data_IF_239792347936
#
_entry.id   IF_239792347936
#
_cell.length_a   1.000
_cell.length_b   1.000
_cell.length_c   1.000
_cell.angle_alpha   90.00
_cell.angle_beta   90.00
_cell.angle_gamma   90.00
#
_symmetry.space_group_name_H-M   'P 1'
#
loop_
_entity.id
_entity.type
_entity.pdbx_description
1 polymer ?
#
# COMPACT_ATOMS: atom_id res chain seq x y z
N UNK A 1 12.48 -7.38 -11.86
CA UNK A 1 11.96 -6.96 -13.01
C UNK A 1 11.98 -5.34 -12.47
N UNK A 2 12.60 -4.56 -13.75
CA UNK A 2 12.64 -2.95 -13.02
C UNK A 2 11.42 -2.33 -12.84
N UNK A 3 11.08 -1.35 -11.83
CA UNK A 3 10.03 -0.93 -11.12
C UNK A 3 10.46 1.12 -11.67
N UNK A 4 9.09 1.37 -11.54
CA UNK A 4 9.30 3.25 -11.59
C UNK A 4 8.41 3.44 -10.53
N UNK A 5 8.86 3.69 -9.58
CA UNK A 5 8.30 4.19 -8.15
C UNK A 5 7.77 5.35 -8.10
N UNK A 6 6.80 5.67 -8.00
CA UNK A 6 5.59 6.99 -7.16
C UNK A 6 5.53 6.91 -6.25
N UNK A 7 6.57 7.82 -4.99
CA UNK A 7 6.19 8.26 -4.12
C UNK A 7 5.30 9.14 -3.51
N UNK A 8 4.33 9.28 -2.97
CA UNK A 8 3.33 10.64 -2.54
C UNK A 8 4.48 10.67 -1.51
N UNK A 9 3.84 12.16 -1.44
CA UNK A 9 3.86 13.08 0.41
C UNK A 9 2.89 13.02 1.49
N UNK A 10 3.04 13.21 2.33
CA UNK A 10 2.21 12.88 3.27
C UNK A 10 1.75 11.26 3.85
N UNK A 11 1.92 11.15 5.25
CA UNK A 11 1.54 9.99 5.82
C UNK A 11 0.68 10.89 7.23
N UNK A 12 -0.67 10.09 7.55
CA UNK A 12 -1.34 10.45 8.56
C UNK A 12 -1.04 9.50 9.78
N UNK A 13 -0.59 8.26 9.50
CA UNK A 13 -0.25 7.42 10.19
C UNK A 13 0.91 7.80 11.14
N UNK A 14 1.88 7.20 11.94
CA UNK A 14 3.00 7.17 12.71
C UNK A 14 3.32 6.20 13.26
N UNK A 15 3.59 5.37 12.24
CA UNK A 15 3.62 3.83 12.33
C UNK A 15 5.43 3.46 13.22
N UNK A 16 5.63 3.53 14.22
CA UNK A 16 6.95 3.42 15.14
C UNK A 16 8.14 2.66 14.03
N UNK A 17 8.29 1.49 12.96
CA UNK A 17 8.78 1.10 12.28
C UNK A 17 8.87 1.63 10.99
N UNK A 18 8.35 2.80 10.71
CA UNK A 18 8.09 3.50 9.37
C UNK A 18 9.65 3.98 8.92
N UNK A 19 10.18 3.03 7.85
CA UNK A 19 11.36 3.35 7.16
C UNK A 19 11.62 4.61 6.13
N UNK A 20 10.47 5.25 6.08
CA UNK A 20 9.62 6.28 5.25
C UNK A 20 9.58 7.40 5.96
N UNK A 21 10.04 7.63 6.76
CA UNK A 21 9.72 9.26 7.47
C UNK A 21 10.11 10.27 6.89
N UNK A 22 10.59 10.32 5.84
CA UNK A 22 10.98 11.48 4.80
C UNK A 22 9.82 11.62 4.32
N UNK A 23 8.89 11.01 3.77
CA UNK A 23 7.33 10.90 3.21
C UNK A 23 6.50 11.58 3.99
N UNK A 24 6.54 11.43 5.12
CA UNK A 24 5.22 11.58 6.12
C UNK A 24 4.74 13.54 6.10
N UNK A 25 5.85 14.06 6.07
CA UNK A 25 5.15 15.39 6.18
C UNK A 25 4.35 15.81 4.37
N UNK A 26 3.36 16.74 4.27
CA UNK A 26 2.76 16.43 3.39
C UNK A 26 3.50 17.38 2.17
N UNK A 27 4.54 18.43 2.45
CA UNK A 27 5.58 19.46 2.25
C UNK A 27 6.47 18.18 1.51
N UNK A 28 6.57 16.98 1.56
CA UNK A 28 7.81 16.32 1.35
C UNK A 28 8.05 15.74 -0.11
N UNK A 29 7.25 16.45 -0.39
CA UNK A 29 7.27 16.15 -2.42
C UNK A 29 7.36 17.42 -2.96
N UNK A 30 7.12 17.39 -4.43
CA UNK A 30 6.92 18.28 -5.52
C UNK A 30 5.75 18.36 -6.09
N UNK A 31 5.05 19.67 -6.31
CA UNK A 31 3.59 19.45 -6.77
C UNK A 31 3.71 19.20 -8.63
N UNK A 32 3.41 17.84 -8.79
CA UNK A 32 3.27 17.69 -10.56
C UNK A 32 2.10 17.53 -10.85
N UNK A 33 1.59 17.76 -12.14
CA UNK A 33 0.79 18.05 -12.75
C UNK A 33 0.52 16.55 -13.33
N UNK A 34 -0.68 16.03 -13.04
CA UNK A 34 -0.86 14.30 -13.27
C UNK A 34 -0.52 13.83 -14.97
N UNK A 35 -0.47 14.65 -15.99
CA UNK A 35 -0.07 14.51 -17.33
C UNK A 35 1.68 14.53 -17.55
N UNK A 36 2.22 15.47 -16.40
CA UNK A 36 3.71 15.24 -16.66
C UNK A 36 4.44 13.85 -15.48
N UNK A 37 3.19 13.60 -14.98
CA UNK A 37 3.11 12.45 -13.72
C UNK A 37 3.14 11.08 -15.25
N UNK A 38 1.88 10.84 -15.96
CA UNK A 38 2.18 10.22 -16.63
C UNK A 38 3.27 10.23 -18.10
N UNK A 39 3.18 11.41 -18.14
CA UNK A 39 4.44 11.50 -19.53
C UNK A 39 5.90 10.78 -18.80
N UNK A 40 5.93 10.84 -17.61
CA UNK A 40 7.20 10.62 -17.42
C UNK A 40 7.57 8.72 -16.99
N UNK A 41 5.92 8.78 -16.40
CA UNK A 41 5.96 6.92 -16.53
C UNK A 41 6.08 6.41 -17.84
N UNK A 42 5.42 7.09 -19.12
CA UNK A 42 5.70 6.63 -20.47
C UNK A 42 7.21 6.40 -20.68
N UNK A 43 7.74 7.79 -20.66
CA UNK A 43 9.22 7.65 -21.30
C UNK A 43 9.67 7.04 -20.33
N UNK A 44 9.96 6.92 -19.31
CA UNK A 44 10.99 5.47 -18.29
C UNK A 44 10.37 3.85 -19.29
N UNK A 45 9.16 3.66 -19.34
CA UNK A 45 8.77 2.50 -20.34
C UNK A 45 9.10 1.07 -19.78
N UNK A 46 8.79 1.53 -18.26
CA UNK A 46 9.29 0.33 -16.97
C UNK A 46 8.09 -0.49 -17.29
N UNK A 47 8.21 -2.14 -16.92
CA UNK A 47 7.01 -2.81 -16.88
C UNK A 47 6.50 -2.76 -15.83
N UNK A 48 6.89 -2.07 -14.80
CA UNK A 48 6.09 -1.99 -13.33
C UNK A 48 6.28 -0.69 -12.99
N UNK A 49 5.16 -0.13 -12.32
CA UNK A 49 4.90 1.12 -11.56
C UNK A 49 4.20 1.14 -10.20
N UNK A 50 4.84 1.32 -9.27
CA UNK A 50 4.46 1.13 -8.06
C UNK A 50 3.86 2.36 -7.70
N UNK A 51 2.77 3.03 -7.28
CA UNK A 51 2.39 3.43 -6.26
C UNK A 51 2.47 3.66 -4.83
N UNK A 52 3.21 4.46 -4.18
CA UNK A 52 3.27 3.99 -3.19
C UNK A 52 3.63 5.85 -1.84
N UNK A 53 3.34 5.69 -0.80
CA UNK A 53 4.39 6.96 -0.03
C UNK A 53 3.23 7.63 0.59
N UNK A 54 3.37 8.73 1.50
CA UNK A 54 3.34 8.10 2.42
C UNK A 54 2.28 7.47 3.01
N UNK A 55 0.79 7.87 2.87
CA UNK A 55 -0.15 6.94 2.83
C UNK A 55 -0.58 7.31 1.35
N UNK A 56 -0.63 7.02 0.38
CA UNK A 56 -0.87 7.38 -1.10
C UNK A 56 -2.71 8.21 -0.94
N UNK A 57 -3.38 6.47 -0.19
CA UNK A 57 -5.28 7.13 -0.74
C UNK A 57 -5.42 7.79 0.85
N UNK A 58 -4.38 8.77 1.39
CA UNK A 58 -4.63 9.86 2.31
C UNK A 58 -4.93 11.45 1.26
N UNK A 59 -4.12 10.89 -0.45
CA UNK A 59 -4.42 11.52 -1.36
C UNK A 59 -5.71 11.89 -1.94
N UNK A 60 -6.61 12.68 -1.81
CA UNK A 60 -7.67 12.57 -2.90
C UNK A 60 -7.72 12.14 -4.47
N UNK A 61 -6.40 12.85 -5.10
CA UNK A 61 -6.43 12.36 -6.10
C UNK A 61 -5.64 11.51 -6.76
N UNK A 62 -5.10 10.30 -5.44
CA UNK A 62 -4.60 9.28 -6.02
C UNK A 62 -5.27 8.41 -6.53
N UNK A 63 -6.48 8.73 -6.98
CA UNK A 63 -7.70 7.28 -6.94
C UNK A 63 -7.30 7.66 -8.68
N UNK A 64 -7.38 8.92 -9.03
CA UNK A 64 -7.81 9.44 -10.18
C UNK A 64 -6.30 8.94 -11.22
N UNK A 65 -4.93 8.90 -10.35
CA UNK A 65 -3.95 8.80 -10.49
C UNK A 65 -3.85 7.19 -11.31
N UNK A 66 -4.38 6.34 -10.12
CA UNK A 66 -4.45 4.84 -10.26
C UNK A 66 -5.37 4.91 -11.74
N UNK A 67 -6.39 5.27 -11.92
CA UNK A 67 -7.06 5.05 -12.70
C UNK A 67 -6.85 5.10 -14.18
N UNK A 68 -5.78 6.37 -14.43
CA UNK A 68 -5.32 6.76 -15.09
C UNK A 68 -3.87 6.07 -15.93
N UNK A 69 -2.82 5.49 -14.74
CA UNK A 69 -2.06 4.72 -14.31
C UNK A 69 -2.37 2.98 -15.18
N UNK A 70 -3.70 2.59 -15.12
CA UNK A 70 -4.19 1.23 -15.09
C UNK A 70 -4.21 1.35 -16.66
N UNK A 71 -4.62 2.73 -17.30
CA UNK A 71 -4.58 2.27 -18.90
C UNK A 71 -3.36 2.28 -19.41
N UNK A 72 -2.33 1.80 -18.97
CA UNK A 72 -1.08 2.07 -19.94
C UNK A 72 -0.81 0.50 -19.49
N UNK A 73 -0.20 0.11 -20.69
CA UNK A 73 0.82 -1.07 -21.34
C UNK A 73 1.37 -1.41 -20.53
N UNK A 74 1.07 -1.68 -18.89
CA UNK A 74 2.38 -2.33 -17.57
C UNK A 74 1.55 -2.47 -16.65
N UNK A 75 1.88 -3.36 -15.63
CA UNK A 75 1.70 -3.46 -14.49
C UNK A 75 2.08 -2.64 -13.84
N UNK A 76 0.88 -2.12 -12.82
CA UNK A 76 0.44 -1.23 -11.86
C UNK A 76 0.26 -1.50 -10.60
N UNK A 77 0.86 -1.28 -9.54
CA UNK A 77 0.87 -1.82 -8.26
C UNK A 77 0.14 -0.42 -7.61
N UNK A 78 -0.49 -1.08 -5.95
CA UNK A 78 -0.54 0.71 -5.17
C UNK A 78 0.10 -0.45 -3.98
N UNK A 79 0.95 0.02 -2.80
CA UNK A 79 0.92 -0.10 -1.87
C UNK A 79 0.13 0.65 -0.50
N UNK A 80 -0.44 0.51 0.07
CA UNK A 80 -0.92 1.25 1.26
C UNK A 80 -1.54 0.90 2.49
N UNK A 81 -1.28 1.38 3.62
CA UNK A 81 -1.75 0.98 5.31
C UNK A 81 -2.52 0.14 5.89
N UNK A 82 -3.73 -0.18 4.58
CA UNK A 82 -4.75 -0.32 5.29
C UNK A 82 -5.86 0.24 5.98
N UNK A 83 -5.15 1.94 6.34
CA UNK A 83 -6.17 2.76 6.70
C UNK A 83 -7.42 3.37 6.23
N UNK A 84 -7.53 3.02 5.34
CA UNK A 84 -8.14 3.70 4.04
C UNK A 84 -9.05 2.47 3.22
N UNK A 85 -10.09 2.95 2.80
CA UNK A 85 -10.81 1.93 1.73
C UNK A 85 -10.17 1.86 0.56
N UNK A 86 -9.97 0.62 -0.01
CA UNK A 86 -9.38 0.16 -1.49
C UNK A 86 -10.72 0.17 -2.13
N UNK A 87 -12.35 0.57 -2.06
CA UNK A 87 -13.40 0.31 -2.50
C UNK A 87 -13.08 1.06 -4.03
N UNK A 88 -12.38 2.47 -3.76
CA UNK A 88 -12.68 3.15 -5.40
C UNK A 88 -11.15 2.99 -6.17
N UNK A 89 -10.58 1.90 -5.49
CA UNK A 89 -9.35 1.83 -6.03
C UNK A 89 -10.06 0.81 -7.35
N UNK A 90 -9.41 0.81 -8.81
CA UNK A 90 -9.31 -0.12 -9.78
C UNK A 90 -8.85 -1.34 -9.81
N UNK A 91 -10.19 -2.81 -9.98
CA UNK A 91 -9.43 -4.04 -10.19
C UNK A 91 -8.37 -3.91 -10.76
N UNK A 92 -7.77 -3.42 -12.05
CA UNK A 92 -6.86 -3.61 -12.75
C UNK A 92 -5.16 -3.56 -12.10
N UNK A 93 -5.40 -2.61 -10.81
CA UNK A 93 -4.26 -2.46 -9.92
C UNK A 93 -4.12 -3.65 -9.03
N UNK A 94 -2.78 -3.88 -8.71
CA UNK A 94 -2.93 -4.98 -7.72
C UNK A 94 -2.48 -4.23 -6.62
N UNK A 95 -3.38 -4.26 -5.95
CA UNK A 95 -3.10 -3.67 -4.19
C UNK A 95 -2.57 -4.40 -3.44
N UNK A 96 -1.19 -4.15 -2.50
CA UNK A 96 -0.56 -4.37 -1.45
C UNK A 96 -1.29 -3.54 -0.42
N UNK A 97 -2.14 -4.47 0.65
CA UNK A 97 -2.36 -3.68 1.90
C UNK A 97 -1.46 -4.53 2.94
N UNK A 98 -1.34 -3.35 3.75
CA UNK A 98 -1.08 -3.59 5.00
C UNK A 98 -1.73 -3.75 6.04
N UNK A 99 -1.55 -5.05 7.21
CA UNK A 99 -2.32 -4.85 8.48
C UNK A 99 -1.46 -4.61 8.90
N UNK A 100 -1.77 -3.23 9.69
CA UNK A 100 -1.08 -2.79 11.12
C UNK A 100 -1.28 -3.90 11.76
N UNK A 101 0.08 -4.35 12.51
CA UNK A 101 -0.08 -5.23 13.85
C UNK A 101 0.33 -4.18 15.29
N UNK A 102 0.09 -4.99 16.02
CA UNK A 102 0.53 -3.95 17.58
C UNK A 102 1.34 -3.60 17.29
N UNK A 103 2.77 -3.77 17.41
CA UNK A 103 3.79 -3.33 17.07
C UNK A 103 3.87 -2.23 15.63
N UNK A 104 3.18 -2.06 15.44
CA UNK A 104 2.50 -0.11 14.60
C UNK A 104 2.38 1.10 15.41
N UNK A 105 2.05 0.37 16.84
CA UNK A 105 1.12 1.20 17.44
C UNK A 105 -0.35 2.03 16.74
N UNK A 106 -0.46 1.74 15.41
CA UNK A 106 -1.31 1.48 14.33
C UNK A 106 -2.51 1.06 14.37
N UNK A 107 -2.82 -0.06 14.80
CA UNK A 107 -3.65 -1.57 14.77
C UNK A 107 -4.98 -1.12 14.72
N UNK A 108 -5.46 -0.06 15.23
CA UNK A 108 -6.60 0.35 15.39
C UNK A 108 -7.07 1.22 14.51
N UNK A 109 -6.54 1.69 13.53
CA UNK A 109 -6.29 2.44 11.80
C UNK A 109 -6.50 1.36 11.03
N UNK A 110 -6.61 0.09 11.10
CA UNK A 110 -7.32 -0.58 10.00
C UNK A 110 -8.64 -1.03 9.61
N UNK A 111 -8.57 -0.76 8.57
CA UNK A 111 -10.01 -0.89 8.09
C UNK A 111 -10.43 -2.19 7.58
N UNK A 112 -11.01 -3.01 8.03
CA UNK A 112 -11.11 -4.51 8.01
C UNK A 112 -12.22 -4.77 6.87
N UNK A 113 -12.99 -3.83 6.29
CA UNK A 113 -14.30 -3.90 5.32
C UNK A 113 -13.07 -4.14 4.07
N UNK A 114 -11.79 -3.34 4.14
CA UNK A 114 -10.79 -3.79 2.73
C UNK A 114 -10.63 -5.28 2.76
N UNK A 115 -10.60 -6.03 3.35
CA UNK A 115 -10.38 -7.47 3.63
C UNK A 115 -11.68 -8.17 2.64
N UNK A 116 -13.36 -7.73 2.64
CA UNK A 116 -14.02 -8.27 1.50
C UNK A 116 -13.82 -7.61 -0.10
N UNK A 117 -12.78 -6.63 0.16
CA UNK A 117 -12.99 -5.72 -1.25
C UNK A 117 -11.31 -6.92 -2.16
N UNK A 118 -10.64 -7.60 -1.35
CA UNK A 118 -9.51 -8.09 -1.64
C UNK A 118 -9.79 -9.53 -3.14
N UNK A 119 -8.57 -9.43 -4.11
CA UNK A 119 -9.24 -10.00 -4.95
C UNK A 119 -7.68 -11.36 -5.03
N UNK A 120 -7.56 -12.24 -6.66
CA UNK A 120 -6.58 -13.10 -6.40
C UNK A 120 -5.20 -12.47 -6.55
N UNK A 121 -5.66 -10.81 -7.41
CA UNK A 121 -4.50 -10.70 -7.63
C UNK A 121 -3.64 -9.66 -6.28
N UNK A 122 -4.13 -9.24 -5.15
CA UNK A 122 -4.07 -8.68 -4.57
C UNK A 122 -3.02 -9.51 -3.50
N UNK A 123 -1.98 -8.37 -2.76
CA UNK A 123 -1.60 -8.93 -1.76
C UNK A 123 -1.95 -8.54 -0.26
N UNK A 124 -1.75 -9.19 1.15
CA UNK A 124 -2.62 -8.21 2.65
C UNK A 124 -0.85 -9.05 3.13
N UNK A 125 -0.39 -7.77 3.68
CA UNK A 125 0.79 -7.95 4.26
C UNK A 125 1.23 -7.41 5.53
N UNK A 126 1.59 -8.32 6.40
CA UNK A 126 1.80 -8.00 7.67
C UNK A 126 3.07 -7.53 7.95
N UNK A 127 3.59 -6.38 8.88
CA UNK A 127 4.84 -6.43 9.14
C UNK A 127 5.21 -6.72 10.43
N UNK A 128 6.22 -7.78 10.77
CA UNK A 128 6.21 -8.03 11.63
C UNK A 128 7.56 -7.47 12.30
N UNK A 129 7.69 -6.90 13.85
CA UNK A 129 8.64 -6.16 14.52
C UNK A 129 9.06 -7.17 15.58
N UNK A 130 8.25 -8.39 15.87
CA UNK A 130 8.64 -9.13 16.91
C UNK A 130 7.76 -10.13 17.35
N UNK A 131 8.60 -11.19 17.92
CA UNK A 131 7.71 -12.40 18.35
C UNK A 131 5.94 -12.24 18.19
N UNK A 132 5.33 -11.49 19.47
CA UNK A 132 4.19 -10.94 19.94
C UNK A 132 3.45 -10.33 18.41
N UNK A 133 4.49 -9.93 17.24
CA UNK A 133 3.45 -9.37 16.32
C UNK A 133 3.55 -10.64 15.42
N UNK A 134 3.76 -11.61 15.29
CA UNK A 134 4.03 -12.95 14.67
C UNK A 134 2.85 -13.61 14.93
N UNK A 135 2.51 -13.67 16.30
CA UNK A 135 1.45 -14.32 17.22
C UNK A 135 0.33 -14.17 17.01
N UNK A 136 0.11 -12.60 17.15
CA UNK A 136 -0.81 -11.58 16.72
C UNK A 136 -1.17 -11.84 15.48
N UNK A 137 -0.45 -11.68 14.34
CA UNK A 137 -0.32 -12.06 13.03
C UNK A 137 -1.24 -13.33 12.45
N UNK A 138 -1.03 -14.33 13.06
CA UNK A 138 -1.23 -15.97 13.35
C UNK A 138 -3.20 -15.88 13.91
N UNK A 139 -3.06 -15.17 14.98
CA UNK A 139 -3.96 -15.37 15.52
C UNK A 139 -5.34 -14.41 14.58
N UNK A 140 -5.07 -13.65 13.79
CA UNK A 140 -5.53 -12.32 13.06
C UNK A 140 -6.29 -13.45 11.44
N UNK A 141 -4.92 -14.05 10.95
CA UNK A 141 -5.47 -14.80 10.33
C UNK A 141 -6.54 -16.40 10.36
N UNK A 142 -6.53 -16.55 11.86
CA UNK A 142 -7.49 -17.70 11.50
C UNK A 142 -8.71 -16.91 11.91
N UNK A 143 -8.68 -16.01 12.88
CA UNK A 143 -10.19 -14.99 13.12
C UNK A 143 -10.59 -14.68 12.19
N UNK A 144 -10.28 -14.14 11.02
CA UNK A 144 -10.73 -13.52 9.69
C UNK A 144 -10.88 -14.82 8.84
N UNK A 145 -10.35 -15.95 9.13
CA UNK A 145 -10.65 -16.65 7.93
C UNK A 145 -9.25 -16.69 6.64
N UNK A 146 -8.42 -15.90 6.61
CA UNK A 146 -7.40 -15.86 5.85
C UNK A 146 -7.15 -16.21 4.66
N UNK A 147 -6.81 -17.98 5.33
CA UNK A 147 -6.52 -18.93 4.31
C UNK A 147 -8.19 -19.16 3.56
N UNK A 148 -9.06 -18.86 3.53
CA UNK A 148 -9.74 -19.03 2.55
C UNK A 148 -9.80 -17.15 1.43
N UNK A 149 -8.52 -16.09 1.87
CA UNK A 149 -8.32 -15.24 1.24
C UNK A 149 -8.06 -15.50 -0.04
N UNK A 150 -8.48 -15.04 -0.91
CA UNK A 150 -8.44 -15.16 -2.76
C UNK A 150 -6.44 -14.41 -2.84
N UNK A 151 -5.81 -12.99 -1.75
CA UNK A 151 -4.86 -12.73 -1.97
C UNK A 151 -4.37 -13.12 -0.73
N UNK A 152 -2.83 -13.31 -2.19
CA UNK A 152 -1.87 -13.72 -1.27
C UNK A 152 -1.62 -12.76 0.15
N UNK A 153 -1.06 -14.04 1.26
CA UNK A 153 -0.83 -13.41 2.42
C UNK A 153 1.04 -13.48 2.45
N UNK A 154 1.76 -12.11 2.86
CA UNK A 154 2.66 -11.91 3.20
C UNK A 154 2.99 -11.50 4.59
N UNK A 155 4.49 -12.13 5.40
CA UNK A 155 4.69 -11.95 6.51
C UNK A 155 6.43 -11.40 6.39
N UNK A 156 6.52 -10.14 6.46
CA UNK A 156 7.44 -8.85 6.26
C UNK A 156 8.06 -8.72 7.37
N UNK A 157 9.44 -8.74 7.95
CA UNK A 157 10.37 -8.28 9.18
C UNK A 157 10.34 -6.96 8.81
N UNK A 158 10.44 -5.95 10.26
CA UNK A 158 10.79 -5.10 10.20
C UNK A 158 12.07 -5.08 10.19
N UNK A 159 12.86 -3.77 8.93
CA UNK A 159 14.33 -3.17 8.93
C UNK A 159 14.59 -2.49 9.89
N UNK A 160 15.67 -3.17 10.53
CA UNK A 160 15.95 -2.89 11.55
C UNK A 160 16.02 -2.51 13.32
N UNK A 161 14.67 -3.36 12.99
CA UNK A 161 14.27 -3.06 14.77
C UNK A 161 14.77 -4.34 15.82
#
# INVERSE_FOLDING_TARGET
MPCTFIRLAGCPLRCVYCDTTQAIPTDSGEWMAMDAIIAEVKQRGRPLVLVTGGEPLAQKQCVDLLKRLGQLDCIVQLETSGAYLIDQVPDVIHRIVDIKTPGSLEVQRNRLENLALLTANDELKFVITSRSDYEWARQFIDQYKLENSKATLLMSPAFGS
#
